data_IF_924742392994
#
_entry.id   IF_924742392994
#
_cell.length_a   1.000
_cell.length_b   1.000
_cell.length_c   1.000
_cell.angle_alpha   90.00
_cell.angle_beta   90.00
_cell.angle_gamma   90.00
#
_symmetry.space_group_name_H-M   'P 1'
#
loop_
_entity.id
_entity.type
_entity.pdbx_description
1 polymer ?
#
# COMPACT_ATOMS: atom_id res chain seq x y z
N UNK A 1 -5.44 -9.24 61.87
CA UNK A 1 -6.17 -8.63 60.80
C UNK A 1 -6.35 -10.17 59.74
N UNK A 2 -7.01 -10.34 59.12
CA UNK A 2 -8.01 -10.95 58.00
C UNK A 2 -7.33 -12.41 57.76
N UNK A 3 -8.80 -13.11 58.19
CA UNK A 3 -8.93 -14.03 57.12
C UNK A 3 -8.85 -14.58 56.00
N UNK A 4 -8.62 -15.74 55.78
CA UNK A 4 -8.97 -16.84 54.35
C UNK A 4 -8.95 -18.17 54.76
N UNK A 5 -10.48 -18.63 54.29
CA UNK A 5 -10.81 -19.83 54.39
C UNK A 5 -10.25 -20.30 53.38
N UNK A 6 -9.82 -22.14 53.24
CA UNK A 6 -9.59 -23.00 52.28
C UNK A 6 -10.58 -23.98 52.02
N UNK A 7 -11.76 -24.18 51.56
CA UNK A 7 -12.54 -25.10 51.42
C UNK A 7 -11.94 -26.23 51.10
N UNK A 8 -12.42 -27.34 51.06
CA UNK A 8 -11.92 -28.59 51.06
C UNK A 8 -13.11 -28.84 49.70
N UNK A 9 -12.42 -30.34 48.82
CA UNK A 9 -12.89 -30.74 47.89
C UNK A 9 -12.01 -31.98 47.33
N UNK A 10 -13.06 -33.55 47.75
CA UNK A 10 -12.83 -34.53 47.56
C UNK A 10 -12.10 -35.10 46.38
N UNK A 11 -12.07 -36.56 45.98
CA UNK A 11 -11.50 -37.07 45.21
C UNK A 11 -11.99 -37.45 43.71
N UNK A 12 -11.35 -37.17 42.33
CA UNK A 12 -11.65 -38.04 41.54
C UNK A 12 -10.78 -39.34 40.80
N UNK A 13 -11.49 -39.96 41.30
CA UNK A 13 -11.42 -41.40 39.91
C UNK A 13 -9.86 -41.74 39.17
N UNK A 14 -9.77 -42.81 39.49
CA UNK A 14 -8.44 -43.09 38.36
C UNK A 14 -8.75 -43.91 37.29
N UNK A 15 -7.79 -44.18 36.31
CA UNK A 15 -7.78 -44.63 35.18
C UNK A 15 -6.85 -44.24 34.05
N UNK A 16 -6.09 -45.25 33.84
CA UNK A 16 -5.67 -45.90 32.56
C UNK A 16 -4.19 -44.96 31.85
N UNK A 17 -2.91 -45.23 32.64
CA UNK A 17 -1.52 -44.80 32.01
C UNK A 17 -2.01 -45.55 30.60
N UNK A 18 -0.98 -44.67 29.66
CA UNK A 18 -0.91 -44.83 28.10
C UNK A 18 0.62 -44.75 28.16
N UNK A 19 1.46 -45.89 27.95
CA UNK A 19 3.01 -46.25 27.71
C UNK A 19 3.61 -45.37 26.25
N UNK A 20 3.86 -43.82 26.55
CA UNK A 20 4.86 -43.42 25.18
C UNK A 20 5.86 -43.88 25.17
N UNK A 21 6.15 -44.87 23.99
CA UNK A 21 7.59 -45.09 23.47
C UNK A 21 6.89 -46.28 22.71
N UNK A 22 6.54 -46.28 21.32
CA UNK A 22 7.33 -47.30 19.83
C UNK A 22 6.64 -46.73 18.60
N UNK A 23 7.77 -46.00 18.25
CA UNK A 23 7.82 -45.07 16.85
C UNK A 23 8.58 -46.33 16.33
N UNK A 24 8.11 -47.17 15.12
CA UNK A 24 8.57 -47.86 13.90
C UNK A 24 8.19 -46.65 12.80
N UNK A 25 9.50 -46.58 12.36
CA UNK A 25 9.49 -46.00 10.80
C UNK A 25 9.26 -47.11 9.74
N UNK A 26 8.53 -46.87 9.20
CA UNK A 26 7.91 -47.22 7.66
C UNK A 26 8.49 -46.89 6.42
N UNK A 27 9.40 -47.22 5.63
CA UNK A 27 9.71 -46.62 4.65
C UNK A 27 9.60 -46.49 3.28
N UNK A 28 9.16 -45.33 2.75
CA UNK A 28 8.93 -45.09 1.61
C UNK A 28 9.22 -45.08 0.62
N UNK A 29 8.32 -45.92 -0.14
CA UNK A 29 9.16 -45.59 -1.84
C UNK A 29 9.10 -47.48 -2.56
N UNK A 30 7.47 -47.85 -3.03
CA UNK A 30 7.29 -48.99 -4.22
C UNK A 30 6.07 -47.98 -5.18
N UNK A 31 6.51 -48.07 -6.52
CA UNK A 31 5.42 -47.70 -7.18
C UNK A 31 4.68 -48.69 -7.68
N UNK A 32 2.97 -48.44 -7.59
CA UNK A 32 2.52 -49.24 -8.16
C UNK A 32 1.33 -48.76 -9.19
N UNK A 33 1.27 -49.40 -10.24
CA UNK A 33 0.54 -48.90 -11.34
C UNK A 33 -0.95 -48.88 -11.46
N UNK A 34 -1.25 -47.53 -12.23
CA UNK A 34 -2.74 -47.48 -12.39
C UNK A 34 -3.32 -48.13 -12.83
N UNK A 35 -4.46 -49.17 -11.91
CA UNK A 35 -5.78 -49.66 -12.29
C UNK A 35 -6.73 -48.60 -11.88
N UNK A 36 -8.19 -48.53 -13.48
CA UNK A 36 -9.06 -48.28 -13.65
C UNK A 36 -9.78 -47.95 -12.16
N UNK A 37 -10.03 -46.55 -12.26
CA UNK A 37 -11.33 -45.83 -11.53
C UNK A 37 -12.03 -45.35 -12.09
N UNK A 38 -13.58 -45.74 -12.59
CA UNK A 38 -14.34 -44.96 -13.40
C UNK A 38 -15.07 -44.19 -12.55
N UNK A 39 -14.63 -42.64 -13.07
CA UNK A 39 -15.15 -41.59 -12.77
C UNK A 39 -16.19 -40.83 -13.01
N UNK A 40 -17.17 -41.09 -12.36
CA UNK A 40 -18.74 -40.82 -12.39
C UNK A 40 -18.79 -39.01 -12.66
N UNK A 41 -18.25 -38.20 -12.78
CA UNK A 41 -18.72 -37.15 -12.95
C UNK A 41 -17.59 -35.87 -13.50
N UNK A 42 -17.91 -36.04 -15.12
CA UNK A 42 -17.42 -35.30 -15.74
C UNK A 42 -18.55 -33.99 -16.39
N UNK A 43 -18.52 -33.02 -15.89
CA UNK A 43 -19.60 -31.77 -16.64
C UNK A 43 -19.48 -31.82 -18.26
N UNK A 44 -20.72 -31.40 -18.67
CA UNK A 44 -20.66 -31.45 -19.94
C UNK A 44 -20.67 -30.01 -20.73
N UNK A 45 -19.37 -29.66 -20.84
CA UNK A 45 -18.85 -28.45 -22.04
C UNK A 45 -17.59 -28.23 -21.93
N UNK A 46 -16.72 -29.53 -22.65
CA UNK A 46 -15.53 -29.28 -23.13
C UNK A 46 -15.35 -30.47 -24.74
N UNK A 47 -15.83 -29.73 -25.78
CA UNK A 47 -15.67 -30.43 -26.92
C UNK A 47 -14.86 -29.52 -27.59
N UNK A 48 -13.48 -30.44 -28.48
CA UNK A 48 -12.89 -30.14 -29.01
C UNK A 48 -12.92 -28.88 -30.22
N UNK A 49 -11.97 -28.14 -30.21
CA UNK A 49 -11.24 -27.42 -31.92
C UNK A 49 -9.44 -27.82 -31.97
N UNK A 50 -9.79 -28.67 -33.28
CA UNK A 50 -8.32 -29.41 -33.60
C UNK A 50 -7.40 -28.06 -34.33
N UNK A 51 -6.52 -28.30 -34.52
CA UNK A 51 -5.37 -27.29 -35.08
C UNK A 51 -5.85 -28.18 -36.26
N UNK A 52 -5.53 -26.92 -37.32
CA UNK A 52 -4.94 -27.23 -38.17
C UNK A 52 -5.19 -25.47 -39.13
N UNK A 53 -4.54 -24.76 -39.11
CA UNK A 53 -4.24 -23.61 -40.12
C UNK A 53 -3.18 -22.51 -40.33
N UNK A 54 -2.21 -22.93 -40.56
CA UNK A 54 -0.86 -21.60 -41.11
C UNK A 54 -1.63 -21.57 -42.16
N UNK A 55 -1.44 -19.99 -42.03
CA UNK A 55 -1.85 -18.91 -42.98
C UNK A 55 -1.25 -17.59 -42.29
N UNK A 56 -0.11 -17.10 -43.53
CA UNK A 56 0.07 -15.63 -43.14
C UNK A 56 -0.65 -14.62 -42.63
N UNK A 57 0.03 -13.85 -41.72
CA UNK A 57 -0.40 -12.63 -41.26
C UNK A 57 0.82 -11.68 -42.17
N UNK A 58 0.86 -10.77 -42.92
CA UNK A 58 1.00 -10.03 -43.99
C UNK A 58 1.44 -8.36 -42.72
N UNK A 59 2.12 -8.04 -42.73
CA UNK A 59 2.46 -6.94 -41.64
C UNK A 59 2.57 -5.20 -42.30
N UNK A 60 1.17 -5.04 -42.22
CA UNK A 60 0.71 -3.82 -42.56
C UNK A 60 1.38 -2.51 -42.04
N UNK A 61 2.21 -1.92 -42.30
CA UNK A 61 2.76 -0.61 -41.97
C UNK A 61 2.14 0.23 -41.33
N UNK A 62 1.76 1.34 -40.14
CA UNK A 62 1.35 1.58 -39.93
C UNK A 62 2.16 3.21 -40.45
N UNK A 63 1.26 4.17 -41.30
CA UNK A 63 1.63 5.45 -41.42
C UNK A 63 2.34 6.00 -40.42
N UNK A 64 3.76 7.05 -41.00
CA UNK A 64 4.40 7.66 -40.15
C UNK A 64 3.11 8.60 -40.29
N UNK A 65 3.28 9.96 -39.21
CA UNK A 65 2.71 10.86 -39.02
C UNK A 65 3.57 11.99 -39.30
N UNK A 66 3.39 13.01 -39.64
CA UNK A 66 4.28 14.29 -40.09
C UNK A 66 5.31 14.53 -39.01
N UNK A 67 6.77 14.42 -39.09
CA UNK A 67 7.31 14.62 -37.59
C UNK A 67 7.34 16.32 -37.61
N UNK A 68 6.81 16.66 -36.57
CA UNK A 68 6.82 17.83 -36.11
C UNK A 68 8.25 18.25 -35.77
N UNK A 69 8.93 19.07 -36.60
CA UNK A 69 9.91 19.90 -36.54
C UNK A 69 10.30 21.00 -35.66
N UNK A 70 10.39 20.79 -34.14
CA UNK A 70 10.51 21.89 -33.34
C UNK A 70 11.95 22.65 -34.04
N UNK A 71 11.36 23.66 -34.32
CA UNK A 71 12.94 24.53 -34.84
C UNK A 71 13.04 25.22 -33.46
N UNK A 72 14.26 24.96 -33.13
CA UNK A 72 14.91 25.80 -31.87
C UNK A 72 15.04 26.95 -32.64
N UNK A 73 14.81 27.98 -32.19
CA UNK A 73 15.15 29.51 -32.37
C UNK A 73 16.18 29.64 -31.79
N UNK A 74 17.39 30.11 -32.73
CA UNK A 74 18.27 30.23 -31.75
C UNK A 74 18.49 32.06 -31.10
N UNK A 75 19.60 32.00 -30.44
CA UNK A 75 19.32 33.18 -29.77
C UNK A 75 20.56 33.84 -30.46
N UNK A 76 19.87 34.84 -30.79
CA UNK A 76 21.14 36.03 -31.41
C UNK A 76 21.53 36.61 -30.75
N UNK A 77 23.05 36.76 -31.08
CA UNK A 77 24.29 37.52 -30.34
C UNK A 77 23.90 38.99 -30.45
N UNK A 78 24.54 39.71 -28.75
CA UNK A 78 24.19 41.24 -29.24
C UNK A 78 25.87 41.37 -29.60
N UNK A 79 26.00 42.72 -30.94
CA UNK A 79 27.33 43.07 -31.41
C UNK A 79 27.93 43.75 -30.04
N UNK A 80 29.20 44.03 -30.24
CA UNK A 80 29.82 44.66 -29.24
C UNK A 80 29.71 45.85 -29.33
N UNK A 81 29.79 47.15 -28.27
CA UNK A 81 29.42 48.38 -28.32
C UNK A 81 30.77 49.15 -28.12
N UNK A 82 31.38 50.20 -28.78
CA UNK A 82 32.96 50.55 -29.22
C UNK A 82 33.28 51.63 -28.16
N UNK A 83 34.60 51.07 -27.88
CA UNK A 83 35.17 51.93 -26.47
C UNK A 83 34.96 53.31 -26.70
N UNK A 84 34.59 53.97 -25.46
CA UNK A 84 34.62 55.59 -25.08
C UNK A 84 35.76 55.98 -24.72
N UNK A 85 36.79 56.83 -25.73
CA UNK A 85 37.90 57.56 -24.97
C UNK A 85 37.19 58.70 -23.96
N UNK A 86 38.28 58.67 -22.64
CA UNK A 86 37.48 60.36 -22.30
C UNK A 86 38.33 61.59 -23.05
N UNK A 87 37.57 62.81 -23.18
CA UNK A 87 38.30 64.06 -23.59
C UNK A 87 39.26 64.64 -22.63
N UNK A 88 39.77 65.52 -22.79
CA UNK A 88 40.39 66.48 -22.00
C UNK A 88 39.49 67.77 -21.62
N UNK A 89 39.76 68.52 -20.30
CA UNK A 89 39.54 70.12 -20.50
C UNK A 89 40.36 70.99 -20.59
N UNK A 90 39.60 71.58 -21.22
CA UNK A 90 40.60 73.25 -21.83
C UNK A 90 39.59 73.87 -21.36
N UNK A 91 39.97 75.23 -21.16
CA UNK A 91 39.86 76.46 -20.80
C UNK A 91 39.03 77.12 -19.98
N UNK A 92 39.30 77.84 -18.89
CA UNK A 92 38.40 78.92 -18.69
C UNK A 92 39.70 80.44 -18.94
N UNK A 93 38.63 81.26 -19.48
CA UNK A 93 38.86 82.08 -20.22
C UNK A 93 38.65 84.06 -19.31
N UNK A 94 39.73 84.10 -18.56
CA UNK A 94 39.86 86.07 -18.48
C UNK A 94 38.99 86.95 -17.15
N UNK A 95 39.80 87.35 -16.58
CA UNK A 95 39.64 88.99 -16.47
C UNK A 95 40.82 89.78 -16.20
N UNK A 96 40.83 90.82 -17.06
CA UNK A 96 41.84 91.80 -16.96
C UNK A 96 42.04 92.79 -15.24
N UNK A 97 42.98 92.97 -15.15
CA UNK A 97 43.68 94.43 -15.68
C UNK A 97 45.15 94.79 -14.93
N UNK A 98 46.02 95.44 -15.66
CA UNK A 98 46.70 96.99 -15.51
C UNK A 98 47.62 96.62 -14.26
N UNK A 99 49.25 96.80 -15.34
CA UNK A 99 50.19 97.89 -16.07
C UNK A 99 50.97 98.20 -14.85
N UNK A 100 52.13 98.30 -14.78
CA UNK A 100 53.12 99.47 -14.82
C UNK A 100 53.87 98.93 -14.48
N UNK A 101 55.68 98.47 -15.43
CA UNK A 101 57.26 99.24 -15.35
C UNK A 101 58.22 98.79 -14.70
N UNK A 102 59.12 98.00 -15.87
CA UNK A 102 60.27 98.22 -15.61
C UNK A 102 61.39 98.10 -14.39
N UNK A 103 62.84 97.67 -14.05
CA UNK A 103 64.03 97.74 -15.42
C UNK A 103 64.24 96.97 -14.66
N UNK A 104 65.66 95.74 -16.06
CA UNK A 104 66.49 95.92 -16.44
C UNK A 104 67.58 95.62 -15.05
N UNK A 105 68.76 94.99 -15.20
CA UNK A 105 70.18 94.85 -14.85
C UNK A 105 70.23 93.76 -14.59
N UNK A 106 71.42 92.53 -15.36
CA UNK A 106 72.71 92.77 -15.74
C UNK A 106 73.80 92.95 -14.56
N UNK A 107 74.75 92.14 -13.59
CA UNK A 107 75.88 91.90 -14.26
C UNK A 107 76.23 90.77 -13.26
N UNK A 108 77.25 89.46 -13.71
CA UNK A 108 78.27 89.03 -13.19
C UNK A 108 79.06 89.37 -11.91
N UNK A 109 79.97 89.37 -11.19
CA UNK A 109 80.35 87.87 -11.21
C UNK A 109 81.57 87.79 -9.74
N UNK A 110 81.59 86.46 -9.25
CA UNK A 110 82.85 85.94 -8.41
C UNK A 110 82.69 86.05 -6.61
N UNK A 111 82.53 84.74 -6.71
CA UNK A 111 83.89 84.48 -5.33
C UNK A 111 84.06 83.03 -5.39
N UNK A 112 84.89 82.25 -5.64
CA UNK A 112 85.61 80.66 -5.06
C UNK A 112 85.20 80.59 -3.80
N UNK A 113 84.88 78.63 -3.75
CA UNK A 113 84.78 78.33 -2.12
C UNK A 113 84.19 78.38 -1.50
N UNK A 114 83.08 77.39 -1.29
CA UNK A 114 82.69 76.19 -0.39
C UNK A 114 81.86 75.32 -1.17
N UNK A 115 81.80 74.77 -2.10
CA UNK A 115 80.63 73.55 -2.18
C UNK A 115 81.61 72.18 -2.86
N UNK A 116 81.46 71.57 -2.03
CA UNK A 116 81.93 70.21 -1.56
C UNK A 116 81.45 69.67 -0.32
N UNK A 117 80.37 70.12 0.37
CA UNK A 117 79.94 69.17 1.70
C UNK A 117 78.44 68.90 1.41
N UNK A 118 77.58 69.75 0.63
CA UNK A 118 76.32 69.40 0.30
C UNK A 118 75.54 68.14 -0.73
N UNK A 119 76.60 67.93 -1.68
CA UNK A 119 76.83 67.58 -2.80
C UNK A 119 77.29 65.70 -2.59
N UNK A 120 77.91 65.66 -1.72
CA UNK A 120 78.33 64.35 -1.40
C UNK A 120 77.22 63.74 -0.49
N UNK A 121 76.75 64.42 0.22
CA UNK A 121 75.63 63.49 1.74
C UNK A 121 74.29 63.28 0.21
N UNK A 122 73.73 64.42 -0.82
CA UNK A 122 72.82 63.97 -1.57
C UNK A 122 73.33 62.59 -2.65
N UNK A 123 74.62 62.71 -3.12
CA UNK A 123 75.60 61.40 -3.43
C UNK A 123 75.52 60.37 -2.90
N UNK A 124 75.24 60.27 -1.62
CA UNK A 124 75.53 59.23 -0.65
C UNK A 124 74.45 58.61 -0.53
N UNK A 125 73.54 59.62 -0.39
CA UNK A 125 71.46 59.39 0.03
C UNK A 125 71.38 58.39 -1.29
N UNK A 126 71.68 59.21 -2.48
CA UNK A 126 71.39 58.59 -3.79
C UNK A 126 71.95 57.10 -3.75
N UNK A 127 73.69 56.69 -3.79
CA UNK A 127 73.83 55.79 -4.00
C UNK A 127 73.81 54.59 -2.90
N UNK A 128 73.22 54.96 -2.24
CA UNK A 128 73.22 54.10 -0.63
C UNK A 128 71.49 54.39 -0.71
N UNK A 129 70.85 55.24 -1.19
CA UNK A 129 69.28 54.77 -0.75
C UNK A 129 69.32 53.51 -2.16
N UNK A 130 70.00 53.99 -3.27
CA UNK A 130 69.73 52.49 -4.38
C UNK A 130 70.14 51.35 -3.76
N UNK A 131 71.09 51.21 -2.47
CA UNK A 131 71.66 49.76 -2.20
C UNK A 131 70.68 48.80 -1.37
N UNK A 132 70.06 49.70 -0.20
CA UNK A 132 69.08 49.54 0.57
C UNK A 132 67.69 48.73 0.08
N UNK A 133 67.04 49.39 -1.67
CA UNK A 133 66.11 49.14 -1.89
C UNK A 133 66.29 47.47 -2.61
N UNK A 134 67.66 46.87 -2.76
CA UNK A 134 67.67 45.27 -3.14
C UNK A 134 67.88 44.48 -1.83
N UNK A 135 67.70 44.80 -1.14
CA UNK A 135 67.86 43.89 0.68
C UNK A 135 66.74 43.32 0.45
N UNK A 136 65.28 43.96 0.72
CA UNK A 136 64.09 43.77 0.52
C UNK A 136 63.25 43.34 0.08
N UNK A 137 63.60 43.43 -1.45
CA UNK A 137 63.02 42.30 -2.19
C UNK A 137 63.24 40.42 -2.40
N UNK A 138 61.71 40.24 -2.47
CA UNK A 138 61.94 38.96 -2.16
C UNK A 138 61.30 38.11 -3.32
N UNK A 139 62.11 37.16 -4.04
CA UNK A 139 61.84 36.35 -5.01
C UNK A 139 60.34 34.77 -4.32
N UNK A 140 59.26 34.81 -4.82
CA UNK A 140 58.61 34.02 -4.29
C UNK A 140 57.72 33.31 -5.01
N UNK A 141 57.46 32.02 -4.70
CA UNK A 141 56.30 31.35 -5.87
C UNK A 141 54.86 31.34 -5.24
N UNK A 142 54.22 32.03 -6.39
CA UNK A 142 52.77 32.42 -5.63
C UNK A 142 52.08 31.12 -6.78
N UNK A 143 50.81 30.43 -6.25
CA UNK A 143 50.26 29.10 -7.00
C UNK A 143 48.64 29.35 -6.80
N UNK A 144 48.53 29.97 -7.74
CA UNK A 144 46.46 30.25 -7.41
C UNK A 144 45.65 29.22 -8.19
N UNK A 145 45.13 28.40 -7.45
CA UNK A 145 44.70 27.22 -8.05
C UNK A 145 44.99 26.35 -9.08
N UNK A 146 46.70 26.11 -8.43
CA UNK A 146 47.38 24.93 -9.17
C UNK A 146 47.91 25.73 -10.39
N UNK A 147 47.99 27.44 -10.50
CA UNK A 147 48.76 27.54 -11.53
C UNK A 147 49.86 28.83 -11.53
N UNK A 148 51.11 27.97 -10.74
CA UNK A 148 52.48 28.74 -10.27
C UNK A 148 52.70 29.95 -11.21
N UNK A 149 53.05 31.10 -10.49
CA UNK A 149 53.78 32.14 -11.01
C UNK A 149 55.31 32.76 -9.96
N UNK A 150 56.28 32.19 -10.60
CA UNK A 150 57.51 33.46 -10.01
C UNK A 150 57.70 34.41 -9.97
N UNK A 151 57.27 35.91 -8.43
CA UNK A 151 57.44 37.32 -8.69
C UNK A 151 58.22 37.53 -7.95
N UNK A 152 58.36 38.78 -7.84
CA UNK A 152 59.65 39.49 -6.80
C UNK A 152 58.08 40.56 -6.05
N UNK A 153 58.59 40.82 -4.99
CA UNK A 153 57.96 41.59 -3.95
C UNK A 153 58.57 41.74 -3.08
N UNK A 154 57.94 43.07 -2.49
CA UNK A 154 58.46 44.13 -0.96
C UNK A 154 57.60 44.01 -0.16
N UNK A 155 56.23 42.82 -0.40
CA UNK A 155 55.39 42.32 0.65
C UNK A 155 56.24 41.95 2.15
N UNK A 156 55.62 42.57 3.14
CA UNK A 156 56.12 42.05 4.30
C UNK A 156 55.46 40.50 4.69
N UNK A 157 54.14 40.25 4.76
CA UNK A 157 53.59 39.85 4.47
C UNK A 157 52.98 38.88 3.21
N UNK A 158 52.13 37.50 3.56
CA UNK A 158 50.88 36.91 2.62
C UNK A 158 50.51 37.39 2.33
N UNK A 159 49.58 38.46 3.30
CA UNK A 159 47.75 39.50 2.95
C UNK A 159 48.26 40.31 1.98
N UNK A 160 49.18 41.32 2.56
CA UNK A 160 49.40 42.38 1.30
C UNK A 160 50.44 41.45 -0.11
N UNK A 161 51.31 40.93 0.07
CA UNK A 161 51.24 40.12 -1.43
C UNK A 161 49.96 39.61 -2.43
N UNK A 162 49.01 39.06 -1.58
CA UNK A 162 47.84 38.68 -2.11
C UNK A 162 46.90 39.61 -2.51
N UNK A 163 46.91 41.00 -2.09
CA UNK A 163 46.55 42.36 -2.30
C UNK A 163 47.16 42.85 -3.38
N UNK A 164 48.51 43.15 -3.96
CA UNK A 164 49.33 43.77 -4.49
C UNK A 164 48.90 42.72 -5.76
N UNK A 165 49.06 42.09 -5.70
CA UNK A 165 48.85 41.15 -7.14
C UNK A 165 47.51 40.79 -7.50
N UNK A 166 46.31 41.63 -6.20
CA UNK A 166 45.01 41.63 -6.95
C UNK A 166 44.30 40.02 -6.58
N UNK A 167 44.50 39.28 -5.81
CA UNK A 167 44.14 38.12 -5.43
C UNK A 167 43.13 38.11 -4.39
N UNK A 168 42.00 37.75 -4.26
CA UNK A 168 40.86 38.15 -3.43
C UNK A 168 40.57 36.83 -3.12
N UNK A 169 40.64 37.28 -1.16
CA UNK A 169 40.21 35.76 -0.99
C UNK A 169 39.15 36.21 0.06
N UNK A 170 38.15 34.73 -0.28
CA UNK A 170 36.82 34.78 0.46
C UNK A 170 37.04 33.62 1.85
N UNK A 171 35.68 33.90 2.54
CA UNK A 171 35.76 32.84 3.66
C UNK A 171 36.02 31.52 3.41
N UNK A 172 35.80 30.77 2.65
CA UNK A 172 36.37 29.68 2.04
C UNK A 172 37.61 29.07 1.52
N UNK A 173 38.02 29.97 1.49
CA UNK A 173 39.45 29.70 0.21
C UNK A 173 40.62 29.21 1.39
N UNK A 174 41.48 28.63 1.09
CA UNK A 174 42.83 28.16 1.86
C UNK A 174 44.11 28.82 1.25
N UNK A 175 44.56 29.40 2.08
CA UNK A 175 45.96 29.87 2.24
C UNK A 175 46.53 29.75 2.70
N UNK A 176 48.11 28.81 2.11
CA UNK A 176 49.31 28.50 2.73
C UNK A 176 50.60 29.21 2.09
N UNK A 177 51.03 29.95 3.47
CA UNK A 177 50.73 30.41 4.39
C UNK A 177 49.90 31.02 5.02
N UNK A 178 49.29 31.40 6.19
CA UNK A 178 48.04 32.04 6.28
C UNK A 178 48.09 33.48 6.22
N UNK A 179 47.41 33.92 5.83
CA UNK A 179 47.54 35.91 6.30
C UNK A 179 47.45 36.38 6.92
N UNK A 180 48.62 37.33 7.30
CA UNK A 180 49.59 37.69 7.96
C UNK A 180 50.76 37.02 8.48
N UNK A 181 51.04 35.91 7.88
CA UNK A 181 52.94 35.33 7.42
C UNK A 181 53.97 36.07 7.34
N UNK A 182 54.95 36.33 8.11
CA UNK A 182 55.93 37.32 7.38
C UNK A 182 56.32 36.23 5.93
N UNK A 183 56.48 37.04 5.09
CA UNK A 183 56.70 36.68 4.27
C UNK A 183 58.70 36.32 3.28
N UNK A 184 59.23 35.31 3.28
CA UNK A 184 60.58 35.21 3.03
C UNK A 184 61.40 34.96 1.45
N UNK A 185 62.45 35.62 1.07
CA UNK A 185 62.75 35.09 -0.31
C UNK A 185 62.69 33.37 -0.60
N UNK A 186 62.28 32.73 -1.40
CA UNK A 186 62.35 31.36 -1.85
C UNK A 186 61.06 30.80 -1.06
N UNK A 187 59.72 31.75 -0.48
CA UNK A 187 58.55 31.45 0.29
C UNK A 187 57.42 31.04 -1.31
N UNK A 188 57.03 29.60 -0.98
CA UNK A 188 55.82 29.02 -2.04
C UNK A 188 54.27 29.33 -1.45
N UNK A 189 53.84 30.45 -1.83
CA UNK A 189 52.16 30.72 -1.51
C UNK A 189 51.22 30.38 -2.11
N UNK A 190 50.57 29.26 -1.51
CA UNK A 190 49.48 28.66 -2.25
C UNK A 190 47.98 28.83 -2.23
N UNK A 191 47.19 29.64 -2.95
CA UNK A 191 45.96 29.99 -2.75
C UNK A 191 44.76 28.95 -3.35
N UNK A 192 43.99 28.17 -2.38
CA UNK A 192 43.10 27.82 -3.08
C UNK A 192 42.05 27.95 -3.05
N UNK A 193 40.95 28.33 -4.00
CA UNK A 193 39.65 28.65 -3.89
C UNK A 193 38.69 27.79 -3.85
N UNK A 194 37.44 28.43 -2.88
CA UNK A 194 36.34 27.84 -2.24
C UNK A 194 35.49 27.66 -3.48
N UNK A 195 35.01 26.38 -3.40
CA UNK A 195 33.49 26.41 -4.45
C UNK A 195 32.80 25.23 -4.13
N UNK A 196 31.30 26.17 -4.35
CA UNK A 196 30.20 25.74 -4.07
C UNK A 196 29.91 24.45 -4.21
N UNK A 197 29.50 23.54 -3.91
CA UNK A 197 28.87 22.23 -4.43
C UNK A 197 27.39 21.51 -3.59
N UNK A 198 26.21 21.68 -4.40
CA UNK A 198 25.47 21.16 -4.35
C UNK A 198 25.01 19.92 -4.38
N UNK A 199 25.61 19.27 -3.39
CA UNK A 199 25.42 17.64 -4.15
C UNK A 199 23.68 16.93 -3.56
N UNK A 200 23.12 16.22 -4.10
CA UNK A 200 21.93 15.27 -3.91
C UNK A 200 22.76 14.22 -3.66
N UNK A 201 22.91 13.43 -2.71
CA UNK A 201 23.94 12.15 -2.36
C UNK A 201 21.98 11.25 -1.68
N UNK A 202 21.99 10.09 -2.50
CA UNK A 202 21.19 9.68 -2.20
C UNK A 202 19.42 9.79 -1.90
N UNK A 203 19.06 11.13 -2.57
CA UNK A 203 18.04 11.60 -2.26
C UNK A 203 18.04 12.64 -0.98
N UNK A 204 19.16 12.96 -0.37
CA UNK A 204 19.43 14.11 0.70
C UNK A 204 19.98 15.26 0.02
N UNK A 205 19.30 16.25 -0.23
CA UNK A 205 20.41 17.10 -0.81
C UNK A 205 21.07 17.85 0.52
N UNK A 206 22.87 18.15 -0.02
CA UNK A 206 23.15 18.73 0.98
C UNK A 206 24.49 19.94 -0.05
N UNK A 207 24.91 21.01 0.68
CA UNK A 207 25.32 22.15 0.19
C UNK A 207 27.02 22.19 1.23
N UNK A 208 27.80 22.39 0.54
CA UNK A 208 29.60 22.32 1.06
C UNK A 208 30.31 22.94 -0.13
N UNK A 209 31.32 23.39 0.72
CA UNK A 209 32.21 24.33 0.24
C UNK A 209 33.91 23.17 -0.01
N UNK A 210 34.40 23.02 -1.60
CA UNK A 210 35.52 22.45 -1.68
C UNK A 210 36.56 23.33 -1.98
N UNK A 211 37.28 22.91 -1.96
CA UNK A 211 38.90 23.25 -2.77
C UNK A 211 39.10 22.55 -3.66
N UNK A 212 38.53 20.94 -4.44
CA UNK A 212 38.58 20.41 -4.97
C UNK A 212 38.20 20.93 -6.65
N UNK A 213 38.77 20.49 -7.55
CA UNK A 213 39.30 21.52 -8.64
C UNK A 213 38.59 20.48 -9.85
N UNK A 214 37.98 18.85 -9.12
CA UNK A 214 36.65 17.75 -10.07
C UNK A 214 36.25 17.43 -9.06
N UNK A 215 35.16 17.12 -9.57
CA UNK A 215 34.24 16.05 -8.90
C UNK A 215 34.58 14.94 -8.47
N UNK A 216 35.61 14.50 -8.89
CA UNK A 216 36.33 13.16 -8.44
C UNK A 216 36.90 13.38 -6.88
N UNK A 217 37.84 14.36 -7.06
CA UNK A 217 38.67 15.15 -5.74
C UNK A 217 37.41 15.30 -4.66
N UNK A 218 36.33 16.26 -4.71
CA UNK A 218 35.57 16.62 -3.92
C UNK A 218 34.35 15.46 -3.27
N UNK A 219 34.73 14.07 -4.56
CA UNK A 219 33.54 13.19 -3.84
C UNK A 219 34.58 12.00 -2.80
N UNK A 220 35.69 11.98 -3.19
CA UNK A 220 37.00 11.37 -2.27
C UNK A 220 36.82 12.05 -1.03
N UNK A 221 37.00 13.82 -1.14
CA UNK A 221 37.09 14.42 0.42
C UNK A 221 35.72 14.33 1.11
N UNK A 222 34.54 13.62 0.50
CA UNK A 222 33.48 13.71 1.53
C UNK A 222 33.04 12.23 1.74
N UNK A 223 34.50 11.27 1.00
CA UNK A 223 34.34 9.91 1.58
C UNK A 223 33.67 9.21 0.59
N UNK A 224 32.77 9.70 -0.62
CA UNK A 224 31.62 9.09 -1.06
C UNK A 224 32.16 8.41 -2.21
N UNK A 225 32.01 6.64 -1.82
CA UNK A 225 31.95 5.67 -2.53
C UNK A 225 31.73 6.29 -4.22
N UNK A 226 31.96 6.48 -5.01
CA UNK A 226 31.86 6.78 -6.36
C UNK A 226 31.38 5.15 -7.61
N UNK A 227 32.20 4.57 -7.22
CA UNK A 227 32.54 3.30 -8.08
C UNK A 227 30.91 2.59 -7.87
N UNK A 228 30.43 2.40 -9.23
CA UNK A 228 29.19 1.68 -9.14
C UNK A 228 27.92 2.63 -9.25
N UNK A 229 28.82 3.90 -8.64
CA UNK A 229 27.35 4.83 -8.03
C UNK A 229 26.39 5.64 -9.48
N UNK A 230 25.43 6.03 -9.31
CA UNK A 230 24.86 6.53 -10.34
C UNK A 230 25.18 8.21 -10.57
N UNK A 231 26.33 8.94 -11.58
CA UNK A 231 26.16 10.42 -11.34
C UNK A 231 25.76 11.06 -12.35
N UNK A 232 25.11 12.71 -12.25
CA UNK A 232 24.13 13.01 -12.66
C UNK A 232 25.54 14.13 -13.77
N UNK A 233 26.53 14.12 -13.58
CA UNK A 233 27.80 14.67 -13.94
C UNK A 233 28.74 13.52 -14.29
N UNK A 234 30.36 13.85 -14.92
CA UNK A 234 31.51 13.40 -14.97
C UNK A 234 31.92 13.42 -13.86
N UNK A 235 33.09 12.04 -13.27
CA UNK A 235 33.99 12.41 -12.38
C UNK A 235 35.18 13.61 -12.56
N UNK A 236 35.51 13.57 -13.86
CA UNK A 236 36.64 14.46 -14.38
C UNK A 236 35.67 16.06 -14.65
N UNK A 237 34.69 15.94 -14.33
CA UNK A 237 33.88 17.56 -14.91
C UNK A 237 34.84 18.15 -13.77
N UNK A 238 35.35 19.38 -14.40
CA UNK A 238 35.78 20.47 -13.50
C UNK A 238 34.65 21.12 -12.67
N UNK A 239 35.06 21.48 -11.00
CA UNK A 239 34.11 21.95 -10.62
C UNK A 239 34.70 23.85 -10.96
N UNK A 240 33.65 24.79 -11.03
CA UNK A 240 34.34 26.12 -11.12
C UNK A 240 33.85 26.79 -9.83
N UNK A 241 34.59 27.92 -9.91
CA UNK A 241 34.36 28.91 -8.90
C UNK A 241 32.44 29.46 -8.88
N UNK A 242 32.04 29.21 -9.93
CA UNK A 242 30.26 29.44 -9.31
C UNK A 242 30.14 28.30 -8.65
N UNK A 243 30.78 26.89 -8.59
CA UNK A 243 30.37 26.17 -8.33
C UNK A 243 29.57 24.79 -8.74
N UNK A 244 29.11 23.69 -8.55
CA UNK A 244 28.62 22.93 -9.11
C UNK A 244 27.07 22.13 -8.40
N UNK A 245 26.29 21.69 -9.33
CA UNK A 245 25.47 21.20 -8.64
C UNK A 245 25.13 19.43 -9.24
N UNK A 246 24.73 18.86 -8.66
CA UNK A 246 25.31 17.23 -9.04
C UNK A 246 24.39 16.04 -7.95
N UNK A 247 24.06 15.27 -8.58
CA UNK A 247 22.85 14.04 -8.01
C UNK A 247 23.77 12.97 -8.16
N UNK A 248 23.81 12.34 -6.96
CA UNK A 248 24.96 10.76 -6.57
C UNK A 248 24.01 9.75 -6.23
N UNK A 249 23.76 8.70 -6.46
CA UNK A 249 23.02 7.29 -6.12
C UNK A 249 24.38 6.59 -6.19
N UNK A 250 24.82 5.99 -4.61
CA UNK A 250 25.35 5.20 -4.27
C UNK A 250 25.04 3.81 -4.89
N UNK A 251 25.99 2.54 -4.79
CA UNK A 251 25.85 1.45 -5.08
C UNK A 251 25.49 0.68 -4.02
N UNK A 252 24.04 0.05 -4.04
CA UNK A 252 23.72 -0.81 -3.03
C UNK A 252 23.51 -1.99 -2.99
N UNK A 253 23.56 -2.80 -2.31
CA UNK A 253 22.87 -4.45 -2.20
C UNK A 253 21.51 -4.09 -1.84
N UNK A 254 20.79 -5.12 -2.93
CA UNK A 254 19.46 -5.00 -2.70
C UNK A 254 19.32 -6.44 -2.37
N UNK A 255 18.22 -7.40 -1.66
CA UNK A 255 17.68 -8.46 -1.75
C UNK A 255 16.53 -8.41 -1.91
N UNK A 256 15.70 -8.94 -3.04
CA UNK A 256 14.42 -9.43 -3.36
C UNK A 256 14.02 -10.41 -3.16
N UNK A 257 12.64 -10.44 -2.52
CA UNK A 257 12.21 -12.09 -2.62
C UNK A 257 10.99 -11.88 -3.05
N UNK A 258 10.54 -12.67 -4.36
CA UNK A 258 9.68 -13.18 -5.09
C UNK A 258 9.22 -14.59 -5.39
N UNK A 259 7.96 -15.02 -5.55
CA UNK A 259 7.54 -16.11 -5.87
C UNK A 259 8.48 -17.32 -5.38
N UNK A 260 8.92 -16.87 -3.47
CA UNK A 260 9.80 -18.21 -3.07
C UNK A 260 11.13 -18.23 -3.48
N UNK A 261 11.69 -17.23 -4.30
CA UNK A 261 12.62 -16.78 -4.60
C UNK A 261 13.55 -15.60 -4.01
N UNK A 262 14.88 -16.04 -3.62
CA UNK A 262 15.64 -14.24 -3.40
C UNK A 262 16.82 -14.38 -4.46
N UNK A 263 16.51 -13.01 -4.92
CA UNK A 263 17.56 -12.39 -5.71
C UNK A 263 18.43 -11.31 -5.18
N UNK A 264 19.20 -11.41 -5.09
CA UNK A 264 20.41 -10.12 -4.62
C UNK A 264 20.98 -9.64 -5.92
N UNK A 265 21.11 -8.01 -5.60
CA UNK A 265 21.42 -7.44 -7.00
C UNK A 265 22.29 -6.49 -6.56
N UNK A 266 23.40 -5.93 -6.81
CA UNK A 266 23.88 -4.54 -6.84
C UNK A 266 23.15 -3.20 -7.76
N UNK A 267 22.43 -2.28 -7.09
CA UNK A 267 22.18 -1.29 -8.00
C UNK A 267 22.29 0.25 -7.32
N UNK A 268 21.91 1.21 -8.05
CA UNK A 268 21.91 2.76 -7.98
C UNK A 268 20.63 3.31 -7.91
N UNK A 269 19.31 1.98 -8.21
CA UNK A 269 18.28 2.47 -8.20
C UNK A 269 17.80 3.62 -7.66
N UNK A 270 16.94 4.57 -7.58
CA UNK A 270 16.23 5.77 -6.65
C UNK A 270 15.03 5.26 -6.23
N UNK A 271 14.28 4.44 -6.18
CA UNK A 271 12.99 3.69 -5.67
C UNK A 271 13.33 2.13 -5.73
N UNK A 272 12.61 1.40 -4.52
CA UNK A 272 11.99 0.36 -4.01
C UNK A 272 11.46 -0.14 -5.95
N UNK A 273 10.61 -0.13 -6.23
CA UNK A 273 10.16 0.03 -7.68
C UNK A 273 11.49 -0.16 -8.51
N UNK A 274 11.81 0.46 -8.62
CA UNK A 274 13.25 0.88 -9.64
C UNK A 274 14.06 -0.83 -9.53
N UNK A 275 14.33 -0.76 -8.28
CA UNK A 275 15.27 -2.11 -7.87
C UNK A 275 14.53 -3.40 -7.86
N UNK A 276 13.85 -3.63 -7.88
CA UNK A 276 12.66 -4.80 -7.99
C UNK A 276 12.77 -4.94 -9.62
N UNK A 277 12.48 -4.06 -10.28
CA UNK A 277 12.50 -4.20 -11.57
C UNK A 277 14.08 -4.74 -12.20
N UNK A 278 14.93 -3.74 -11.84
CA UNK A 278 16.28 -4.42 -11.87
C UNK A 278 16.63 -5.52 -11.66
N UNK A 279 16.02 -6.37 -10.41
CA UNK A 279 16.26 -7.92 -10.31
C UNK A 279 15.35 -8.44 -11.11
N UNK A 280 14.48 -7.90 -12.39
CA UNK A 280 13.97 -8.88 -13.29
C UNK A 280 13.03 -9.23 -13.35
N UNK A 281 12.28 -8.31 -12.05
CA UNK A 281 11.10 -8.70 -11.36
C UNK A 281 9.73 -7.77 -11.44
N UNK A 282 8.73 -7.97 -12.27
CA UNK A 282 7.74 -7.14 -12.34
C UNK A 282 6.78 -7.02 -11.39
N UNK A 283 6.29 -5.64 -11.20
CA UNK A 283 4.61 -5.68 -10.42
C UNK A 283 3.47 -5.27 -11.27
N UNK A 284 2.64 -6.33 -11.00
CA UNK A 284 1.48 -6.45 -12.10
C UNK A 284 -0.14 -5.82 -11.44
N UNK A 285 -0.81 -5.25 -12.04
CA UNK A 285 -1.99 -4.62 -11.24
C UNK A 285 -1.84 -4.42 -10.13
N UNK A 286 -2.21 -5.34 -8.88
CA UNK A 286 -2.16 -4.50 -7.35
C UNK A 286 -0.84 -5.00 -6.39
N UNK A 287 -0.45 -5.69 -7.30
CA UNK A 287 1.00 -6.20 -6.84
C UNK A 287 2.03 -5.31 -5.92
N UNK A 288 2.29 -5.61 -4.90
CA UNK A 288 3.28 -3.99 -4.16
C UNK A 288 4.13 -4.78 -3.49
N UNK A 289 5.12 -4.08 -2.69
CA UNK A 289 6.56 -4.58 -1.80
C UNK A 289 6.35 -4.47 -0.51
N UNK A 290 7.00 -4.90 0.10
CA UNK A 290 6.89 -5.14 1.96
C UNK A 290 7.06 -4.24 2.55
N UNK A 291 7.88 -2.67 1.83
CA UNK A 291 8.02 -1.37 1.80
C UNK A 291 7.35 -0.94 1.02
N UNK A 292 7.12 0.39 0.82
CA UNK A 292 6.80 1.55 0.02
C UNK A 292 7.81 1.55 -1.09
N UNK A 293 6.63 1.01 -2.59
CA UNK A 293 7.80 1.45 -3.47
C UNK A 293 8.65 2.54 -3.99
N UNK A 294 8.04 3.37 -3.66
CA UNK A 294 8.59 4.86 -4.02
C UNK A 294 9.75 5.34 -3.20
N UNK A 295 9.86 4.71 -2.07
CA UNK A 295 10.92 4.87 -1.14
C UNK A 295 11.70 4.30 -1.64
N UNK A 296 13.30 4.95 -0.85
CA UNK A 296 14.45 4.58 -1.53
C UNK A 296 14.93 3.49 -0.87
N UNK A 297 15.83 2.24 -1.68
CA UNK A 297 16.32 1.60 -1.10
C UNK A 297 17.44 1.35 -0.39
N UNK A 298 18.06 0.53 1.12
CA UNK A 298 18.60 0.67 1.82
C UNK A 298 19.61 0.01 1.31
N UNK A 299 21.10 0.09 1.73
CA UNK A 299 22.30 -1.39 1.77
C UNK A 299 22.02 -2.58 2.70
N UNK A 300 21.68 -3.84 1.89
CA UNK A 300 21.64 -4.95 2.77
C UNK A 300 20.11 -4.92 2.79
N UNK A 301 19.30 -4.28 2.45
CA UNK A 301 17.70 -4.44 2.00
C UNK A 301 17.20 -5.22 1.57
N UNK A 302 16.21 -6.30 2.79
CA UNK A 302 15.60 -7.19 2.15
C UNK A 302 13.99 -6.82 1.39
N UNK A 303 13.54 -7.07 0.21
CA UNK A 303 12.51 -6.38 -0.09
C UNK A 303 11.23 -7.56 -0.67
N UNK A 304 10.39 -7.89 -0.17
CA UNK A 304 9.45 -8.78 -0.17
C UNK A 304 8.42 -8.21 -1.25
N UNK A 305 7.78 -8.95 -2.67
CA UNK A 305 7.03 -8.39 -3.65
C UNK A 305 5.88 -9.60 -3.44
N UNK A 306 4.90 -8.81 -2.83
CA UNK A 306 3.38 -9.21 -2.46
C UNK A 306 2.72 -9.21 -3.82
N UNK A 307 2.33 -10.76 -4.30
CA UNK A 307 1.51 -10.87 -4.94
C UNK A 307 0.21 -11.03 -4.82
N UNK A 308 -1.18 -9.74 -5.78
CA UNK A 308 -1.96 -9.23 -5.18
C UNK A 308 -3.09 -9.41 -6.14
N UNK A 309 -4.15 -10.33 -5.65
CA UNK A 309 -4.99 -10.72 -7.07
C UNK A 309 -6.48 -10.10 -6.35
N UNK A 310 -7.10 -10.07 -7.10
CA UNK A 310 -8.37 -9.51 -6.75
C UNK A 310 -9.66 -10.05 -7.90
N UNK A 311 -10.81 -10.57 -6.95
CA UNK A 311 -11.50 -11.21 -7.87
C UNK A 311 -13.22 -11.16 -7.24
N UNK A 312 -14.67 -10.97 -8.12
CA UNK A 312 -15.39 -10.87 -7.56
C UNK A 312 -16.11 -12.14 -7.64
N UNK A 313 -16.58 -12.40 -6.34
CA UNK A 313 -17.89 -13.64 -6.57
C UNK A 313 -19.19 -13.18 -5.98
N UNK A 314 -20.06 -13.69 -6.67
CA UNK A 314 -21.47 -13.66 -6.43
C UNK A 314 -22.04 -14.67 -5.91
N UNK A 315 -22.94 -14.63 -4.74
CA UNK A 315 -23.49 -15.40 -3.90
C UNK A 315 -25.06 -15.83 -4.27
N UNK A 316 -26.04 -16.45 -4.53
CA UNK A 316 -27.18 -15.87 -4.30
C UNK A 316 -27.86 -17.26 -2.90
N UNK A 317 -28.47 -16.35 -2.29
CA UNK A 317 -29.00 -16.90 -1.05
C UNK A 317 -30.24 -17.16 -1.00
N UNK A 318 -31.20 -17.93 -0.61
CA UNK A 318 -32.86 -18.03 -0.41
C UNK A 318 -33.27 -16.86 0.85
N UNK A 319 -34.38 -16.40 0.39
CA UNK A 319 -34.73 -15.92 1.78
C UNK A 319 -36.06 -16.51 2.31
N UNK A 320 -36.07 -17.10 3.63
CA UNK A 320 -37.02 -18.09 3.73
C UNK A 320 -38.72 -16.89 3.75
N UNK A 321 -39.55 -17.35 3.59
CA UNK A 321 -40.71 -16.62 3.40
C UNK A 321 -41.78 -16.80 4.61
N UNK A 322 -42.30 -15.79 5.36
CA UNK A 322 -43.52 -16.03 6.27
C UNK A 322 -44.56 -16.29 6.03
N UNK A 323 -45.33 -17.11 6.78
CA UNK A 323 -46.82 -18.03 6.96
C UNK A 323 -47.84 -16.58 7.66
N UNK A 324 -48.95 -16.52 6.95
CA UNK A 324 -49.46 -15.96 7.80
C UNK A 324 -51.02 -16.98 8.19
N UNK A 325 -51.40 -16.70 9.07
CA UNK A 325 -52.53 -17.72 9.12
C UNK A 325 -53.94 -16.69 10.09
N UNK A 326 -55.06 -16.98 9.19
CA UNK A 326 -56.28 -16.10 9.56
C UNK A 326 -57.18 -17.32 9.75
N UNK A 327 -58.11 -16.74 10.60
CA UNK A 327 -59.14 -17.58 11.35
C UNK A 327 -60.08 -17.36 10.57
N UNK A 328 -61.29 -18.38 10.22
CA UNK A 328 -61.52 -18.91 9.08
C UNK A 328 -62.96 -19.83 9.44
N UNK A 329 -64.26 -18.80 9.94
CA UNK A 329 -65.20 -19.62 10.66
C UNK A 329 -66.16 -20.12 9.53
N UNK A 330 -66.42 -19.99 8.13
CA UNK A 330 -66.46 -21.39 7.17
C UNK A 330 -66.13 -22.58 7.63
N UNK A 331 -64.84 -22.73 7.74
CA UNK A 331 -63.97 -24.03 8.04
C UNK A 331 -64.09 -24.70 9.29
N UNK A 332 -64.42 -26.20 9.56
CA UNK A 332 -64.39 -26.30 10.59
C UNK A 332 -62.76 -26.81 11.01
N UNK A 333 -62.74 -26.44 12.65
CA UNK A 333 -61.62 -26.43 13.42
C UNK A 333 -61.13 -27.86 13.42
N UNK A 334 -59.42 -27.19 13.08
CA UNK A 334 -58.59 -28.16 12.78
C UNK A 334 -58.68 -28.42 11.46
N UNK A 335 -59.22 -27.95 10.72
CA UNK A 335 -58.92 -27.72 9.15
C UNK A 335 -58.38 -26.36 8.73
N UNK A 336 -56.78 -26.77 7.99
CA UNK A 336 -56.29 -25.71 7.48
C UNK A 336 -56.13 -25.58 5.85
N UNK A 337 -56.25 -24.51 5.27
CA UNK A 337 -56.40 -24.09 3.75
C UNK A 337 -55.56 -23.36 3.76
N UNK A 338 -54.55 -23.55 2.59
CA UNK A 338 -53.56 -22.86 2.06
C UNK A 338 -53.84 -21.88 0.95
N UNK A 339 -54.71 -20.87 1.15
CA UNK A 339 -55.34 -19.66 0.15
C UNK A 339 -54.11 -19.29 -0.70
N UNK A 340 -52.63 -19.27 -0.37
CA UNK A 340 -51.87 -18.72 -1.35
C UNK A 340 -50.61 -19.19 -0.71
N UNK A 341 -50.05 -20.10 -1.41
CA UNK A 341 -48.52 -20.82 -1.32
C UNK A 341 -47.56 -19.53 -1.30
N UNK A 342 -46.97 -19.60 -0.35
CA UNK A 342 -45.39 -18.96 0.04
C UNK A 342 -44.30 -19.37 -0.72
N UNK A 343 -43.50 -17.97 -1.37
CA UNK A 343 -42.31 -18.61 -2.29
C UNK A 343 -41.21 -18.04 -1.67
N UNK A 344 -39.90 -18.18 -1.43
CA UNK A 344 -38.39 -17.62 -0.95
C UNK A 344 -38.41 -16.61 -2.03
N UNK A 345 -38.04 -15.84 -1.06
CA UNK A 345 -37.16 -15.17 -1.48
C UNK A 345 -35.73 -15.10 -2.41
N UNK A 346 -35.01 -14.11 -3.41
CA UNK A 346 -33.95 -14.43 -3.35
C UNK A 346 -32.92 -13.27 -3.37
N UNK A 347 -31.98 -13.33 -2.59
CA UNK A 347 -30.88 -12.13 -2.32
C UNK A 347 -29.52 -12.97 -2.73
N UNK A 348 -28.70 -11.74 -3.24
CA UNK A 348 -27.61 -11.83 -4.10
C UNK A 348 -26.60 -10.94 -3.83
N UNK A 349 -25.65 -11.48 -3.36
CA UNK A 349 -24.81 -10.82 -2.12
C UNK A 349 -23.47 -11.16 -3.68
N UNK A 350 -22.57 -9.95 -3.41
CA UNK A 350 -21.20 -9.49 -4.64
C UNK A 350 -20.12 -9.46 -3.20
N UNK A 351 -19.22 -10.71 -3.26
CA UNK A 351 -18.26 -10.41 -2.78
C UNK A 351 -17.07 -9.85 -3.30
N UNK A 352 -16.29 -9.27 -3.16
CA UNK A 352 -14.36 -9.29 -2.98
C UNK A 352 -14.14 -10.18 -2.95
N UNK A 353 -13.35 -10.74 -3.25
CA UNK A 353 -12.00 -12.16 -2.61
C UNK A 353 -10.91 -11.13 -3.36
N UNK A 354 -9.71 -11.17 -2.42
CA UNK A 354 -8.14 -11.20 -2.36
C UNK A 354 -7.59 -11.94 -1.93
N UNK A 355 -6.63 -12.33 -2.71
CA UNK A 355 -5.34 -13.45 -2.59
C UNK A 355 -3.98 -12.24 -2.00
N UNK A 356 -3.03 -13.02 -1.21
CA UNK A 356 -1.96 -12.09 -1.33
C UNK A 356 -1.20 -13.21 -1.38
N UNK A 357 0.01 -13.31 -2.01
CA UNK A 357 0.99 -14.43 -2.18
C UNK A 357 0.30 -16.40 -2.28
N UNK A 358 -1.11 -15.82 -3.04
CA UNK A 358 -1.89 -17.43 -3.18
C UNK A 358 -2.64 -17.27 -1.81
N UNK A 359 -2.39 -16.48 -0.50
CA UNK A 359 -3.34 -16.82 0.12
C UNK A 359 -4.63 -16.30 0.29
N UNK A 360 -5.65 -17.16 0.46
CA UNK A 360 -7.40 -15.96 0.35
C UNK A 360 -7.55 -14.91 1.96
N UNK A 361 -7.38 -13.94 1.68
CA UNK A 361 -8.12 -13.26 2.64
C UNK A 361 -9.75 -13.38 2.72
N UNK A 362 -9.98 -12.87 3.73
CA UNK A 362 -11.34 -12.82 4.36
C UNK A 362 -12.37 -12.45 2.95
N UNK A 363 -13.41 -12.49 2.54
CA UNK A 363 -14.05 -12.30 1.65
C UNK A 363 -14.94 -10.79 2.30
N UNK A 364 -14.88 -9.67 1.41
CA UNK A 364 -15.52 -8.95 1.73
C UNK A 364 -16.68 -8.36 0.98
N UNK A 365 -17.57 -8.35 1.70
CA UNK A 365 -19.34 -7.65 0.97
C UNK A 365 -18.91 -6.88 0.05
N UNK A 366 -19.39 -6.81 -0.60
CA UNK A 366 -19.12 -5.28 -1.59
C UNK A 366 -21.07 -4.25 -1.35
N UNK A 367 -21.71 -5.68 -1.98
CA UNK A 367 -23.02 -5.51 -2.35
C UNK A 367 -23.84 -6.44 -2.19
N UNK A 368 -25.08 -5.99 -1.99
CA UNK A 368 -26.72 -7.15 -1.18
C UNK A 368 -27.57 -6.74 -2.18
N UNK A 369 -28.11 -7.39 -2.69
CA UNK A 369 -29.64 -7.25 -3.39
C UNK A 369 -30.41 -8.21 -3.59
N UNK A 370 -31.79 -7.88 -2.79
CA UNK A 370 -32.72 -9.13 -3.29
C UNK A 370 -33.63 -9.08 -4.36
N UNK A 371 -33.38 -9.87 -5.56
CA UNK A 371 -33.59 -10.20 -6.75
C UNK A 371 -34.64 -10.62 -6.94
N UNK A 372 -35.72 -11.11 -5.79
CA UNK A 372 -36.95 -11.26 -5.54
C UNK A 372 -36.94 -11.38 -4.21
N UNK A 373 -38.13 -10.60 -3.94
CA UNK A 373 -38.54 -10.63 -2.79
C UNK A 373 -39.76 -12.06 -2.41
N UNK A 374 -39.30 -12.39 -0.65
CA UNK A 374 -40.25 -13.55 -0.60
C UNK A 374 -41.73 -13.31 -0.41
N UNK A 375 -42.59 -14.26 -0.91
CA UNK A 375 -43.81 -13.98 -0.71
C UNK A 375 -44.09 -14.83 0.22
N UNK A 376 -44.80 -14.10 1.36
CA UNK A 376 -45.81 -14.77 2.22
C UNK A 376 -46.45 -15.54 1.72
N UNK A 377 -47.07 -17.02 2.80
CA UNK A 377 -47.60 -17.68 2.65
C UNK A 377 -49.08 -17.28 3.31
N UNK A 378 -50.29 -17.53 2.70
CA UNK A 378 -51.82 -17.03 3.62
C UNK A 378 -52.37 -18.94 3.68
N UNK A 379 -52.67 -18.78 5.09
CA UNK A 379 -53.10 -20.26 5.85
C UNK A 379 -54.62 -19.72 6.56
N UNK A 380 -55.76 -20.47 5.44
CA UNK A 380 -57.01 -20.12 6.42
C UNK A 380 -57.42 -20.93 7.19
N UNK A 381 -57.38 -20.66 8.62
CA UNK A 381 -57.38 -21.93 9.65
C UNK A 381 -58.31 -21.98 10.38
N UNK A 382 -59.23 -23.13 10.38
CA UNK A 382 -61.07 -23.33 10.38
C UNK A 382 -60.86 -23.19 12.15
N UNK A 383 -62.17 -22.03 12.57
CA UNK A 383 -62.67 -21.83 13.67
C UNK A 383 -63.90 -22.37 13.78
N UNK A 384 -64.60 -22.63 12.95
CA UNK A 384 -65.97 -23.49 12.75
C UNK A 384 -66.46 -24.64 13.99
N UNK A 385 -67.04 -24.79 14.70
CA UNK A 385 -67.44 -25.96 16.01
C UNK A 385 -67.55 -26.94 14.89
N UNK A 386 -67.17 -28.19 15.16
CA UNK A 386 -67.32 -29.90 14.28
C UNK A 386 -68.75 -29.69 14.64
N UNK A 387 -69.58 -29.73 14.14
CA UNK A 387 -71.52 -30.02 14.74
C UNK A 387 -71.58 -31.42 15.87
N UNK A 388 -72.23 -30.83 16.71
CA UNK A 388 -72.01 -31.59 18.11
C UNK A 388 -73.69 -32.65 18.12
N UNK A 389 -74.60 -32.18 16.95
CA UNK A 389 -75.95 -33.00 17.00
C UNK A 389 -75.69 -33.90 15.78
N UNK A 390 -76.59 -35.27 15.60
CA UNK A 390 -76.88 -35.62 14.38
C UNK A 390 -78.63 -35.73 14.66
N UNK A 391 -79.11 -35.60 13.43
CA UNK A 391 -80.78 -35.85 13.21
C UNK A 391 -81.07 -37.05 13.45
N UNK A 392 -81.58 -37.86 14.59
CA UNK A 392 -82.24 -39.11 14.17
C UNK A 392 -81.77 -40.01 15.91
N UNK A 393 -80.02 -39.49 15.89
CA UNK A 393 -79.62 -39.63 17.07
C UNK A 393 -79.64 -39.05 18.27
N UNK A 394 -79.67 -37.77 18.42
CA UNK A 394 -79.61 -36.85 19.58
C UNK A 394 -80.45 -37.08 20.92
N UNK A 395 -81.57 -38.07 20.18
CA UNK A 395 -82.48 -38.18 21.88
C UNK A 395 -81.92 -39.82 22.75
N UNK A 396 -80.94 -40.32 21.83
CA UNK A 396 -80.30 -41.57 22.53
C UNK A 396 -79.09 -41.79 23.41
N UNK A 397 -79.35 -42.73 24.48
CA UNK A 397 -78.64 -42.69 25.52
C UNK A 397 -77.43 -42.95 25.40
N UNK A 398 -76.00 -42.04 24.60
CA UNK A 398 -74.90 -42.03 24.28
C UNK A 398 -73.77 -41.91 25.82
N UNK A 399 -74.14 -41.86 26.85
CA UNK A 399 -73.47 -41.79 27.79
C UNK A 399 -73.58 -43.61 28.82
N UNK A 400 -74.86 -44.42 28.54
CA UNK A 400 -75.11 -45.60 28.49
C UNK A 400 -74.27 -46.02 27.94
N UNK A 401 -74.22 -45.57 26.28
CA UNK A 401 -73.11 -46.57 25.27
C UNK A 401 -71.58 -46.53 25.69
N UNK A 402 -71.71 -45.42 25.91
CA UNK A 402 -70.18 -44.91 26.29
C UNK A 402 -69.64 -45.70 27.31
N UNK A 403 -70.30 -45.53 28.38
CA UNK A 403 -69.53 -46.49 29.75
C UNK A 403 -70.01 -47.53 29.65
N UNK A 404 -71.03 -48.87 28.59
CA UNK A 404 -70.15 -50.13 28.32
C UNK A 404 -69.11 -50.59 27.49
N UNK A 405 -68.75 -49.37 26.66
CA UNK A 405 -68.13 -49.82 25.72
C UNK A 405 -66.11 -49.48 25.74
N UNK A 406 -66.64 -48.36 26.70
CA UNK A 406 -65.21 -47.97 27.33
C UNK A 406 -64.86 -47.52 29.04
N UNK A 407 -66.11 -47.83 29.55
CA UNK A 407 -66.30 -47.05 30.87
C UNK A 407 -66.69 -45.74 30.99
N UNK A 408 -66.92 -44.84 29.34
CA UNK A 408 -66.72 -43.63 29.75
C UNK A 408 -65.10 -42.57 29.17
N UNK A 409 -63.82 -43.73 28.83
CA UNK A 409 -63.07 -42.93 28.85
C UNK A 409 -62.76 -42.73 27.86
N UNK A 410 -62.54 -41.37 27.03
CA UNK A 410 -62.15 -41.09 26.14
C UNK A 410 -61.30 -41.49 25.12
N UNK A 411 -59.74 -41.71 26.26
CA UNK A 411 -58.71 -42.37 25.91
C UNK A 411 -58.37 -43.72 25.54
N UNK A 412 -59.20 -44.67 26.03
CA UNK A 412 -59.51 -46.21 25.80
C UNK A 412 -59.18 -46.35 24.61
N UNK A 413 -58.64 -47.80 25.07
CA UNK A 413 -57.91 -48.42 23.82
C UNK A 413 -58.06 -49.75 24.42
N UNK A 414 -58.59 -50.50 23.32
CA UNK A 414 -58.41 -52.51 23.65
C UNK A 414 -57.45 -52.78 23.46
N UNK A 415 -57.15 -54.32 24.54
CA UNK A 415 -55.80 -54.57 24.74
C UNK A 415 -55.32 -54.73 23.20
N UNK A 416 -55.70 -55.34 22.22
CA UNK A 416 -55.07 -55.36 20.62
C UNK A 416 -55.10 -53.80 20.20
N UNK A 417 -54.94 -52.82 20.85
CA UNK A 417 -54.84 -51.92 20.30
C UNK A 417 -55.77 -51.29 18.65
N UNK A 418 -56.79 -52.25 18.63
CA UNK A 418 -57.48 -52.00 17.18
C UNK A 418 -58.79 -50.44 17.11
N UNK A 419 -59.09 -50.96 18.47
CA UNK A 419 -60.60 -50.30 18.96
C UNK A 419 -60.07 -49.26 19.93
N UNK A 420 -60.26 -47.83 19.87
CA UNK A 420 -59.98 -47.00 20.96
C UNK A 420 -61.46 -45.86 20.59
N UNK A 421 -61.38 -45.02 21.67
CA UNK A 421 -62.22 -44.25 22.23
C UNK A 421 -63.28 -44.69 22.74
N UNK A 422 -64.16 -43.66 23.59
CA UNK A 422 -65.57 -43.42 24.33
C UNK A 422 -66.20 -45.09 23.44
N UNK A 423 -66.71 -45.07 21.88
CA UNK A 423 -67.25 -45.93 21.50
C UNK A 423 -66.52 -46.76 20.65
N UNK A 424 -65.19 -47.43 20.85
CA UNK A 424 -64.30 -48.40 20.73
C UNK A 424 -64.54 -48.51 19.38
N UNK A 425 -64.23 -47.31 18.32
CA UNK A 425 -63.87 -47.02 17.10
C UNK A 425 -62.43 -48.03 16.60
N UNK A 426 -62.77 -48.52 15.41
CA UNK A 426 -61.32 -48.91 14.48
C UNK A 426 -60.90 -48.04 13.84
N UNK A 427 -59.75 -48.14 12.83
CA UNK A 427 -59.23 -46.49 12.71
C UNK A 427 -59.90 -46.35 11.43
N UNK A 428 -60.15 -47.42 10.85
CA UNK A 428 -60.68 -47.00 9.38
C UNK A 428 -62.57 -46.89 9.34
N UNK A 429 -63.22 -47.23 10.67
CA UNK A 429 -64.42 -46.89 10.44
C UNK A 429 -64.27 -45.78 10.58
N UNK A 430 -63.56 -44.74 11.98
CA UNK A 430 -63.34 -43.88 12.22
C UNK A 430 -63.29 -42.88 11.13
N UNK A 431 -61.95 -43.00 10.12
CA UNK A 431 -61.73 -42.15 9.23
C UNK A 431 -62.77 -42.24 8.37
N UNK A 432 -63.85 -43.33 7.81
CA UNK A 432 -64.77 -43.16 7.42
C UNK A 432 -65.92 -42.38 7.49
N UNK A 433 -66.09 -42.46 8.74
CA UNK A 433 -66.97 -41.12 9.26
C UNK A 433 -66.12 -39.82 9.04
N UNK A 434 -65.71 -39.65 8.79
CA UNK A 434 -64.62 -37.72 8.57
C UNK A 434 -63.79 -37.73 9.99
N UNK A 435 -63.23 -39.15 10.49
CA UNK A 435 -62.34 -38.98 11.64
C UNK A 435 -60.71 -38.48 10.77
N UNK A 436 -59.89 -37.69 11.31
CA UNK A 436 -58.74 -37.79 11.33
C UNK A 436 -57.86 -38.27 12.70
N UNK A 437 -56.67 -38.94 12.44
CA UNK A 437 -56.01 -39.34 13.15
C UNK A 437 -56.67 -41.18 13.85
N UNK A 438 -56.60 -41.48 15.40
CA UNK A 438 -57.13 -42.28 15.76
C UNK A 438 -58.25 -41.85 16.78
N UNK A 439 -59.35 -42.50 16.97
CA UNK A 439 -60.00 -41.88 17.06
C UNK A 439 -60.35 -41.29 19.36
N UNK A 440 -59.41 -42.43 19.72
CA UNK A 440 -58.73 -42.13 21.02
C UNK A 440 -57.69 -40.96 21.28
N UNK A 441 -56.92 -40.52 19.93
CA UNK A 441 -56.62 -39.09 20.17
C UNK A 441 -57.69 -37.24 20.16
N UNK A 442 -58.78 -38.06 19.76
CA UNK A 442 -59.85 -36.99 19.57
C UNK A 442 -60.53 -36.60 20.77
N UNK A 443 -61.31 -35.46 20.60
CA UNK A 443 -61.96 -35.02 21.80
C UNK A 443 -63.59 -35.47 22.02
N UNK A 444 -63.68 -36.12 23.42
CA UNK A 444 -64.99 -36.63 23.80
C UNK A 444 -66.17 -36.53 22.70
N UNK A 445 -66.24 -35.35 22.35
CA UNK A 445 -67.56 -34.81 21.69
C UNK A 445 -67.55 -34.92 20.04
N UNK A 446 -66.00 -34.84 19.60
CA UNK A 446 -65.79 -35.22 18.25
C UNK A 446 -66.44 -36.83 18.36
N UNK A 447 -65.63 -37.61 19.56
CA UNK A 447 -66.02 -39.36 19.22
C UNK A 447 -67.60 -39.55 18.65
N UNK A 448 -68.02 -38.64 20.11
CA UNK A 448 -69.90 -38.85 20.48
C UNK A 448 -70.30 -38.64 18.99
N UNK A 449 -69.73 -37.54 18.14
CA UNK A 449 -70.35 -36.69 16.72
C UNK A 449 -70.46 -37.87 16.18
N UNK A 450 -68.94 -38.40 16.05
CA UNK A 450 -69.02 -39.88 14.85
C UNK A 450 -69.57 -41.22 15.05
N UNK A 451 -69.91 -41.51 16.74
CA UNK A 451 -70.56 -42.30 16.85
C UNK A 451 -72.37 -42.32 16.98
N UNK A 452 -72.88 -41.23 16.74
CA UNK A 452 -74.08 -40.51 16.21
C UNK A 452 -74.13 -41.20 14.99
N UNK A 453 -73.21 -40.39 13.67
CA UNK A 453 -73.10 -40.87 12.87
C UNK A 453 -73.19 -42.22 11.95
N UNK A 454 -72.63 -42.79 12.52
CA UNK A 454 -72.28 -44.40 12.51
C UNK A 454 -73.97 -45.13 13.06
N UNK A 455 -74.48 -44.62 13.64
CA UNK A 455 -75.56 -44.98 14.41
C UNK A 455 -76.45 -44.69 13.34
N UNK A 456 -76.57 -43.84 12.56
CA UNK A 456 -77.61 -43.22 11.44
C UNK A 456 -77.59 -43.90 10.42
N UNK A 457 -76.49 -44.48 10.24
CA UNK A 457 -76.26 -45.19 9.15
C UNK A 457 -76.34 -46.23 9.21
N UNK A 458 -76.28 -47.38 10.31
CA UNK A 458 -75.88 -49.01 10.72
C UNK A 458 -76.79 -49.29 11.61
N UNK A 459 -77.61 -48.24 12.23
CA UNK A 459 -78.26 -48.10 13.56
C UNK A 459 -77.56 -48.48 14.30
N UNK A 460 -78.00 -49.48 15.92
CA UNK A 460 -76.87 -50.26 16.79
C UNK A 460 -75.97 -51.31 16.08
N UNK A 461 -76.04 -51.33 15.37
CA UNK A 461 -75.55 -52.70 14.70
C UNK A 461 -73.86 -52.75 14.68
N UNK A 462 -73.30 -51.85 14.90
CA UNK A 462 -71.55 -51.66 15.22
C UNK A 462 -71.19 -51.82 16.79
N UNK A 463 -72.12 -52.11 17.77
CA UNK A 463 -72.26 -51.89 18.86
C UNK A 463 -73.17 -53.45 19.94
N UNK A 464 -73.04 -54.33 19.30
CA UNK A 464 -73.68 -55.76 19.26
C UNK A 464 -74.44 -56.08 20.73
N UNK A 465 -73.20 -55.53 21.30
CA UNK A 465 -74.19 -55.97 23.12
C UNK A 465 -74.28 -54.90 23.64
N UNK A 466 -73.67 -53.51 23.82
CA UNK A 466 -73.88 -52.30 24.48
C UNK A 466 -74.84 -51.32 23.74
N UNK A 467 -75.03 -51.19 21.96
CA UNK A 467 -76.35 -51.06 21.91
C UNK A 467 -77.86 -50.50 22.40
N UNK A 468 -78.14 -51.86 22.60
CA UNK A 468 -78.70 -51.93 24.27
C UNK A 468 -79.30 -50.47 24.90
N UNK A 469 -77.99 -50.17 25.35
CA UNK A 469 -78.09 -48.67 26.17
C UNK A 469 -78.43 -48.01 25.68
N UNK A 470 -78.18 -47.84 24.26
CA UNK A 470 -78.86 -46.36 23.78
C UNK A 470 -80.39 -45.82 23.46
N UNK A 471 -81.27 -46.62 24.18
CA UNK A 471 -82.44 -46.70 24.88
C UNK A 471 -82.86 -46.56 26.06
N UNK A 472 -82.21 -46.48 27.53
CA UNK A 472 -82.39 -46.55 28.65
C UNK A 472 -82.25 -47.63 29.33
#
# INVERSE_FOLDING_TARGET
MSNSQYLEYGPYGGGTQVDLHNAETVAYGVYAAPGTYDDTYRPSYEEYATDDARDAYETQPIPAGPARTLQLTEPVLPLPLPLSQPPLPAQGVGRRAERRRRARDAERPESAMRRLLPQALVVAFLAGGTTAFVADDKAVELTVDGRPRTLHTFADDVGELLADEGVRVGEHDVVVPAPGSDLASGDEITVHYGRPVRLTLDGQPQEWWTTAHTVEEALRQLGVRAEGAYMSVSRSQRIGRAGLAMDVRTERSVTVMADGRARTIRTNAATVREAVAAAGITLRGEDTTSVEPGSFPRDGQTVTVLRITGSQEVREEQIPFGVRRTADPSLFQGAEVVERAGRPGLRRITYALRSVNGVRQKPRRLREEIVREPREQRVRVGTKPLPSSVRGADGLDWRGLAACESGGRPGAVDPSGTYGGLYQFDTRTWQSLGGRGRPQDAPAAEQTYRAKKLYVRRGASPWPHCGRRLHG
#
